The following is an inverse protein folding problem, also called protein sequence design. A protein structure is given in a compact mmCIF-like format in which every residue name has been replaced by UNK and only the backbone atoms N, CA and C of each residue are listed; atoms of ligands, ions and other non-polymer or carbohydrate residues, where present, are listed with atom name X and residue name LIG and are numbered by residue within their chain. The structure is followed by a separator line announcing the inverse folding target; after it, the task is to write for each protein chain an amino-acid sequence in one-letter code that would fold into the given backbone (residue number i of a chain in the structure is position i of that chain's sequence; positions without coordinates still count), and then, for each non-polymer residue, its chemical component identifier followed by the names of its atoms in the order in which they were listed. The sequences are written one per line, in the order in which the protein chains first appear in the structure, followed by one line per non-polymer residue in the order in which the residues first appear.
data_IF_255951562322
#
_entry.id   IF_255951562322
#
_cell.length_a   1.000
_cell.length_b   1.000
_cell.length_c   1.000
_cell.angle_alpha   90.00
_cell.angle_beta   90.00
_cell.angle_gamma   90.00
#
_symmetry.space_group_name_H-M   'P 1'
#
loop_
_entity.id
_entity.type
_entity.pdbx_description
1 polymer ?
#
# COMPACT_ATOMS: atom_id res chain seq x y z
N UNK A 1 30.43 -5.39 17.67
CA UNK A 1 28.75 -5.67 17.88
C UNK A 1 28.15 -5.95 19.67
N UNK A 2 27.60 -5.34 19.77
CA UNK A 2 26.85 -5.65 21.16
C UNK A 2 26.47 -6.92 21.93
N UNK A 3 26.76 -7.50 22.46
CA UNK A 3 26.37 -8.84 22.90
C UNK A 3 25.34 -8.98 23.08
N UNK A 4 24.27 -7.76 23.30
CA UNK A 4 23.12 -7.98 23.66
C UNK A 4 22.34 -7.99 21.93
N UNK A 5 23.04 -7.38 21.43
CA UNK A 5 22.54 -7.49 19.83
C UNK A 5 23.00 -8.54 19.16
N UNK A 6 23.89 -9.59 19.27
CA UNK A 6 23.97 -10.86 19.18
C UNK A 6 22.98 -11.78 19.98
N UNK A 7 22.53 -11.80 20.64
CA UNK A 7 21.52 -12.93 21.51
C UNK A 7 19.96 -11.95 20.89
N UNK A 8 19.68 -10.83 21.05
CA UNK A 8 18.22 -10.79 20.03
C UNK A 8 18.23 -11.25 18.90
N UNK A 9 19.58 -11.27 17.84
CA UNK A 9 19.40 -11.15 16.43
C UNK A 9 19.36 -12.58 16.60
N UNK A 10 20.10 -14.02 17.43
CA UNK A 10 20.20 -15.04 17.48
C UNK A 10 18.74 -15.66 17.68
N UNK A 11 17.91 -15.33 18.96
CA UNK A 11 16.77 -15.46 19.12
C UNK A 11 15.72 -14.98 18.19
N UNK A 12 15.98 -14.26 17.16
CA UNK A 12 14.95 -13.63 16.00
C UNK A 12 15.08 -14.75 14.91
N UNK A 13 16.50 -14.97 14.71
CA UNK A 13 16.74 -16.46 14.20
C UNK A 13 16.04 -17.42 14.50
N UNK A 14 16.32 -18.00 15.52
CA UNK A 14 15.90 -19.17 16.04
C UNK A 14 14.33 -19.31 15.76
N UNK A 15 13.63 -18.34 16.22
CA UNK A 15 11.81 -18.16 15.97
C UNK A 15 11.54 -17.97 14.36
N UNK A 16 12.26 -17.18 13.77
CA UNK A 16 12.40 -17.27 12.63
C UNK A 16 12.29 -19.03 11.99
N UNK A 17 13.38 -19.54 12.47
CA UNK A 17 13.79 -21.05 11.68
C UNK A 17 12.47 -21.88 12.30
N UNK A 18 12.14 -22.35 13.22
CA UNK A 18 10.80 -22.80 13.94
C UNK A 18 9.46 -22.48 13.43
N UNK A 19 9.23 -21.29 12.89
CA UNK A 19 8.25 -21.12 12.08
C UNK A 19 8.05 -21.35 10.75
N UNK A 20 9.27 -21.28 10.26
CA UNK A 20 9.54 -21.93 9.00
C UNK A 20 9.11 -23.58 8.91
N UNK A 21 10.49 -24.05 10.01
CA UNK A 21 9.66 -25.61 10.01
C UNK A 21 8.51 -25.86 10.51
N UNK A 22 7.37 -24.70 10.98
CA UNK A 22 6.07 -25.79 10.92
C UNK A 22 5.60 -25.16 9.85
N UNK A 23 5.52 -24.18 9.08
CA UNK A 23 5.20 -23.85 7.90
C UNK A 23 5.57 -24.98 6.89
N UNK A 24 6.68 -25.18 6.84
CA UNK A 24 7.32 -26.63 6.28
C UNK A 24 6.16 -28.09 6.54
N UNK A 25 6.26 -28.69 7.51
CA UNK A 25 5.26 -29.20 7.91
C UNK A 25 3.64 -29.08 7.52
N UNK A 26 2.92 -28.20 8.05
CA UNK A 26 1.98 -27.66 7.59
C UNK A 26 1.84 -27.96 5.84
N UNK A 27 2.46 -27.70 5.36
CA UNK A 27 2.44 -27.46 3.81
C UNK A 27 2.75 -29.01 3.47
N UNK A 28 3.57 -29.76 3.95
CA UNK A 28 3.73 -31.26 3.46
C UNK A 28 2.56 -31.93 3.96
N UNK A 29 2.23 -31.94 5.41
CA UNK A 29 0.61 -32.82 5.97
C UNK A 29 -0.34 -32.40 4.96
N UNK A 30 -0.89 -31.26 4.08
CA UNK A 30 -1.79 -31.21 3.15
C UNK A 30 -1.40 -31.52 1.57
N UNK A 31 -0.27 -32.25 1.70
CA UNK A 31 -0.19 -31.85 0.17
C UNK A 31 -0.72 -33.17 -0.65
N UNK A 32 -1.67 -33.81 -0.39
CA UNK A 32 -2.53 -34.56 -1.23
C UNK A 32 -3.92 -34.04 -1.02
N UNK A 33 -4.39 -32.74 -0.38
CA UNK A 33 -5.84 -32.27 -1.11
C UNK A 33 -5.14 -31.31 -2.75
N UNK A 34 -6.03 -32.40 -3.26
CA UNK A 34 -6.40 -31.87 -4.64
C UNK A 34 -6.82 -30.82 -4.76
N UNK A 35 -6.82 -29.23 -4.70
CA UNK A 35 -7.37 -28.39 -5.06
C UNK A 35 -8.06 -28.69 -6.90
N UNK A 36 -9.70 -28.56 -6.55
CA UNK A 36 -10.45 -28.61 -7.50
C UNK A 36 -10.44 -27.49 -8.34
N UNK A 37 -10.53 -27.88 -9.57
CA UNK A 37 -10.61 -26.51 -11.03
C UNK A 37 -11.33 -25.56 -10.38
N UNK A 38 -12.90 -25.63 -9.24
CA UNK A 38 -13.15 -24.35 -8.86
C UNK A 38 -12.25 -23.56 -8.22
N UNK A 39 -10.99 -24.16 -7.50
CA UNK A 39 -10.24 -23.29 -6.59
C UNK A 39 -9.08 -22.52 -7.13
N UNK A 40 -8.74 -23.41 -8.07
CA UNK A 40 -7.37 -22.38 -9.19
C UNK A 40 -8.07 -21.48 -9.48
N UNK A 41 -9.46 -21.30 -10.38
CA UNK A 41 -10.35 -20.75 -11.12
C UNK A 41 -10.54 -19.25 -10.03
N UNK A 42 -10.76 -19.42 -8.71
CA UNK A 42 -11.46 -18.50 -7.71
C UNK A 42 -10.20 -17.87 -6.77
N UNK A 43 -8.60 -18.58 -6.93
CA UNK A 43 -8.02 -17.96 -6.40
C UNK A 43 -7.37 -17.15 -7.94
N UNK A 44 -7.37 -17.68 -9.21
CA UNK A 44 -6.98 -16.42 -10.19
C UNK A 44 -7.83 -15.44 -10.37
N UNK A 45 -9.08 -15.65 -10.59
CA UNK A 45 -10.15 -14.35 -10.27
C UNK A 45 -10.01 -13.54 -9.50
N UNK A 46 -9.85 -14.10 -8.04
CA UNK A 46 -9.46 -12.84 -7.02
C UNK A 46 -8.31 -12.32 -7.45
N UNK A 47 -7.11 -12.65 -7.35
CA UNK A 47 -5.60 -12.24 -8.19
C UNK A 47 -5.96 -11.21 -9.01
N UNK A 48 -6.61 -11.59 -9.98
CA UNK A 48 -6.91 -10.37 -10.61
C UNK A 48 -7.65 -9.33 -11.06
N UNK A 49 -8.89 -9.55 -9.69
CA UNK A 49 -9.48 -8.51 -9.97
C UNK A 49 -8.50 -7.88 -8.59
N UNK A 50 -7.98 -7.97 -7.81
CA UNK A 50 -6.81 -7.31 -6.74
C UNK A 50 -6.34 -6.64 -7.74
N UNK A 51 -5.37 -7.02 -8.89
CA UNK A 51 -4.64 -6.69 -9.33
C UNK A 51 -5.29 -5.37 -10.33
N UNK A 52 -6.71 -5.68 -11.25
CA UNK A 52 -6.96 -4.45 -11.67
C UNK A 52 -7.70 -3.03 -10.88
N UNK A 53 -8.00 -3.41 -9.65
CA UNK A 53 -8.48 -2.66 -8.78
C UNK A 53 -7.14 -1.85 -8.13
N UNK A 54 -6.21 -2.32 -7.99
CA UNK A 54 -4.73 -1.89 -7.22
C UNK A 54 -4.48 -0.89 -8.30
N UNK A 55 -3.97 -1.72 -9.84
CA UNK A 55 -3.35 -0.77 -10.54
C UNK A 55 -4.43 0.50 -11.39
N UNK A 56 -5.54 0.12 -11.27
CA UNK A 56 -6.97 1.14 -11.29
C UNK A 56 -7.01 2.52 -10.05
N UNK A 57 -6.60 1.84 -8.94
CA UNK A 57 -6.50 3.27 -8.30
C UNK A 57 -4.86 3.56 -8.71
N UNK A 58 -3.57 3.12 -8.35
CA UNK A 58 -2.74 3.86 -9.07
C UNK A 58 -2.97 5.13 -10.33
N UNK A 59 -3.42 4.03 -11.30
CA UNK A 59 -3.27 4.91 -12.72
C UNK A 59 -4.70 6.39 -12.32
N UNK A 60 -5.53 6.03 -11.05
CA UNK A 60 -6.47 7.55 -11.12
C UNK A 60 -5.91 8.15 -10.37
N UNK A 61 -4.74 7.96 -9.29
CA UNK A 61 -4.27 8.76 -8.81
C UNK A 61 -3.28 9.78 -9.10
N UNK A 62 -2.85 8.92 -10.46
CA UNK A 62 -1.93 9.70 -11.45
C UNK A 62 -2.70 10.49 -12.46
N UNK A 63 -3.84 9.90 -12.65
CA UNK A 63 -4.98 10.70 -13.62
C UNK A 63 -4.96 12.04 -12.74
N UNK A 64 -5.83 11.99 -11.73
CA UNK A 64 -6.24 13.07 -10.47
C UNK A 64 -5.19 13.91 -10.37
N UNK A 65 -3.66 13.60 -10.15
CA UNK A 65 -2.79 14.54 -9.84
C UNK A 65 -2.35 15.57 -11.63
N UNK A 66 -2.57 14.82 -13.09
CA UNK A 66 -2.36 15.76 -13.80
C UNK A 66 -3.98 16.22 -14.05
N UNK A 67 -4.79 16.18 -13.57
CA UNK A 67 -6.25 17.10 -13.75
C UNK A 67 -6.32 18.43 -12.60
N UNK A 68 -5.60 18.27 -11.77
CA UNK A 68 -5.13 19.49 -10.72
C UNK A 68 -6.72 19.47 -9.76
N UNK A 69 -7.09 18.55 -9.41
CA UNK A 69 -8.21 18.29 -8.39
C UNK A 69 -7.34 17.97 -6.78
N UNK A 70 -6.24 17.82 -6.90
CA UNK A 70 -4.97 17.74 -5.73
C UNK A 70 -5.08 18.98 -4.91
N UNK A 71 -5.11 20.05 -6.10
CA UNK A 71 -5.21 21.34 -5.72
C UNK A 71 -6.10 21.68 -4.94
N UNK A 72 -5.65 22.21 -3.64
CA UNK A 72 -6.40 22.75 -2.72
C UNK A 72 -6.84 23.63 -3.11
N UNK A 73 -8.59 23.97 -2.92
CA UNK A 73 -8.88 25.21 -3.29
C UNK A 73 -8.02 26.74 -2.92
N UNK A 74 -7.42 27.73 -3.03
CA UNK A 74 -6.90 28.35 -2.92
C UNK A 74 -7.56 29.39 -2.01
N UNK A 75 -7.88 29.44 -0.62
CA UNK A 75 -8.45 30.11 0.04
C UNK A 75 -8.35 31.44 -0.05
N UNK A 76 -9.33 32.17 -0.87
CA UNK A 76 -9.44 33.50 -1.50
C UNK A 76 -9.74 34.26 -0.12
N UNK A 77 -8.10 34.58 0.29
CA UNK A 77 -7.69 35.53 1.18
C UNK A 77 -8.54 37.42 0.38
N UNK A 78 -9.95 38.00 1.55
CA UNK A 78 -10.11 38.95 1.12
C UNK A 78 -9.20 40.00 1.11
N UNK A 79 -8.50 39.96 -0.44
CA UNK A 79 -7.44 41.26 -0.47
C UNK A 79 -8.22 42.33 -0.34
N UNK A 80 -8.51 42.73 0.76
CA UNK A 80 -8.47 43.98 1.13
C UNK A 80 -8.18 45.22 0.69
N UNK A 81 -7.45 45.84 -0.73
CA UNK A 81 -6.83 46.91 -1.09
C UNK A 81 -7.05 47.39 -2.18
N UNK A 82 -8.32 48.11 -2.21
CA UNK A 82 -8.82 49.60 -2.68
C UNK A 82 -9.15 51.08 -2.22
N UNK A 83 -7.70 51.28 -1.79
CA UNK A 83 -7.44 53.05 -1.35
C UNK A 83 -7.39 53.09 -2.82
N UNK A 84 -8.82 54.02 -3.14
CA UNK A 84 -9.25 55.19 -4.44
C UNK A 84 -7.86 55.83 -5.17
N UNK A 85 -7.92 55.69 -6.18
CA UNK A 85 -6.62 56.89 -6.94
C UNK A 85 -7.34 58.14 -6.28
N UNK A 86 -5.90 58.75 -5.79
CA UNK A 86 -5.92 59.95 -5.00
C UNK A 86 -5.42 60.72 -6.08
N UNK A 87 -6.23 61.23 -7.24
CA UNK A 87 -5.79 62.37 -8.12
C UNK A 87 -6.48 64.00 -7.53
N UNK A 88 -5.93 64.55 -7.11
CA UNK A 88 -5.99 65.82 -6.89
C UNK A 88 -4.76 66.85 -6.82
N UNK A 89 -4.87 68.13 -7.49
CA UNK A 89 -4.73 68.61 -9.01
C UNK A 89 -3.19 69.21 -8.97
#
# INVERSE_FOLDING_TARGET
MSRGAIAVTTVLLAILAATIWWAWQGWVAHSDVQMSIHGYIAMGLGIFFSLVIGFGLMALTFYSSRRGYDDLPQAKEPSSKEPAPHNIP
#
